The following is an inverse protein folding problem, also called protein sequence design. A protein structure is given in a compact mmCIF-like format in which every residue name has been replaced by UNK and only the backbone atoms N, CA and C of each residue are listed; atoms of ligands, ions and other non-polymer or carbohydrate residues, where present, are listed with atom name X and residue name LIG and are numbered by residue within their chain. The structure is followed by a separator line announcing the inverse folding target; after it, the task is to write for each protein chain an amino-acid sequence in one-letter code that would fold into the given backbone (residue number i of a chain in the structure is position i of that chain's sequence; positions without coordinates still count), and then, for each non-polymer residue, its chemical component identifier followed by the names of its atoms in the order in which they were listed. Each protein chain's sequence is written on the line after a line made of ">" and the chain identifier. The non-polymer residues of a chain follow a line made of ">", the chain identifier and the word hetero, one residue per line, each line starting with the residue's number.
data_IF_279644972140
#
_entry.id   IF_279644972140
#
_cell.length_a   1.000
_cell.length_b   1.000
_cell.length_c   1.000
_cell.angle_alpha   90.00
_cell.angle_beta   90.00
_cell.angle_gamma   90.00
#
_symmetry.space_group_name_H-M   'P 1'
#
loop_
_entity.id
_entity.type
_entity.pdbx_description
1 polymer ?
#
# COMPACT_ATOMS: atom_id res chain seq x y z
N UNK A 1 -14.15 -16.20 5.63
CA UNK A 1 -14.30 -15.00 4.86
C UNK A 1 -14.88 -14.44 6.02
N UNK A 2 -16.02 -14.80 5.90
CA UNK A 2 -17.04 -13.80 6.98
C UNK A 2 -16.69 -13.75 8.50
N UNK A 3 -15.94 -14.71 9.19
CA UNK A 3 -15.18 -14.51 10.32
C UNK A 3 -14.15 -13.71 10.38
N UNK A 4 -13.05 -13.71 9.23
CA UNK A 4 -12.02 -12.83 9.33
C UNK A 4 -12.34 -11.25 9.10
N UNK A 5 -13.85 -10.95 8.57
CA UNK A 5 -13.86 -9.41 8.04
C UNK A 5 -15.02 -9.45 9.22
N UNK A 6 -15.80 -9.99 10.09
CA UNK A 6 -16.53 -10.02 11.15
C UNK A 6 -15.24 -9.36 12.19
N UNK A 7 -14.30 -10.03 12.35
CA UNK A 7 -13.81 -9.76 13.83
C UNK A 7 -12.48 -8.43 13.14
N UNK A 8 -12.66 -8.05 11.87
CA UNK A 8 -11.89 -6.97 11.37
C UNK A 8 -12.80 -5.88 11.73
N UNK A 9 -14.27 -5.90 11.70
CA UNK A 9 -14.85 -4.79 12.44
C UNK A 9 -15.00 -4.96 13.38
N UNK A 10 -14.95 -5.61 14.33
CA UNK A 10 -14.89 -5.24 16.11
C UNK A 10 -13.69 -4.41 16.35
N UNK A 11 -12.55 -4.67 15.43
CA UNK A 11 -11.24 -4.36 15.68
C UNK A 11 -11.36 -2.78 15.30
N UNK A 12 -11.88 -2.56 13.98
CA UNK A 12 -12.05 -1.04 13.98
C UNK A 12 -13.38 -0.02 14.59
N UNK A 13 -14.01 -0.94 15.07
CA UNK A 13 -15.35 -0.05 15.95
C UNK A 13 -14.24 -0.03 17.36
N UNK A 14 -13.48 -1.13 17.43
CA UNK A 14 -12.74 -0.53 18.85
C UNK A 14 -11.43 0.60 18.87
N UNK A 15 -10.63 0.84 17.57
CA UNK A 15 -10.06 1.73 17.24
C UNK A 15 -10.97 3.35 17.05
N UNK A 16 -11.53 3.19 16.08
CA UNK A 16 -12.91 4.15 16.08
C UNK A 16 -13.40 4.95 17.46
N UNK A 17 -13.75 3.77 18.38
CA UNK A 17 -14.41 4.46 19.28
C UNK A 17 -13.01 4.53 20.79
N UNK A 18 -12.00 3.85 20.76
CA UNK A 18 -11.21 4.00 21.86
C UNK A 18 -10.21 5.10 20.96
N UNK A 19 -9.74 5.45 19.74
CA UNK A 19 -8.57 6.16 19.70
C UNK A 19 -9.35 7.17 18.67
N UNK A 20 -10.10 7.77 18.96
CA UNK A 20 -11.07 8.98 17.75
C UNK A 20 -10.21 10.54 18.06
N UNK A 21 -9.67 10.38 19.48
CA UNK A 21 -8.55 11.85 19.93
C UNK A 21 -7.50 11.88 18.97
N UNK A 22 -7.37 10.93 18.38
CA UNK A 22 -6.02 10.75 17.53
C UNK A 22 -6.29 11.03 16.51
N UNK A 23 -7.41 11.13 15.61
CA UNK A 23 -8.08 11.07 14.46
C UNK A 23 -6.94 11.73 13.82
N UNK A 24 -7.04 12.75 13.93
CA UNK A 24 -5.28 13.88 13.14
C UNK A 24 -3.74 13.46 12.94
N UNK A 25 -3.75 12.57 13.92
CA UNK A 25 -2.66 12.16 13.95
C UNK A 25 -2.59 10.51 12.65
N UNK A 26 -3.57 10.13 12.85
CA UNK A 26 -4.14 9.06 12.38
C UNK A 26 -4.67 9.23 10.30
N UNK A 27 -4.89 10.53 10.57
CA UNK A 27 -5.14 10.81 8.85
C UNK A 27 -4.07 11.35 8.27
N UNK A 28 -2.92 12.20 9.24
CA UNK A 28 -1.42 12.19 8.84
C UNK A 28 -0.83 11.13 8.29
N UNK A 29 -1.16 9.83 9.10
CA UNK A 29 -0.25 9.18 8.67
C UNK A 29 -0.38 8.31 7.73
N UNK A 30 -1.69 8.50 7.41
CA UNK A 30 -2.39 7.67 5.79
C UNK A 30 -1.87 8.57 4.91
N UNK A 31 -2.14 9.86 5.12
CA UNK A 31 -1.06 11.11 3.93
C UNK A 31 0.40 10.70 3.68
N UNK A 32 0.83 10.34 5.61
CA UNK A 32 2.54 9.78 4.91
C UNK A 32 2.87 8.25 4.26
N UNK A 33 1.56 7.37 4.79
CA UNK A 33 1.63 6.35 3.60
C UNK A 33 1.22 6.44 2.34
N UNK A 34 0.30 7.59 2.01
CA UNK A 34 0.26 8.04 0.62
C UNK A 34 1.61 7.49 -0.93
N UNK A 35 1.00 6.25 -1.25
CA UNK A 35 1.81 6.25 -2.72
C UNK A 35 2.53 7.19 -3.81
N UNK A 36 1.45 8.81 -3.52
CA UNK A 36 2.10 9.61 -4.53
C UNK A 36 3.01 10.80 -3.99
N UNK A 37 3.39 10.49 -2.49
CA UNK A 37 4.15 10.77 -1.75
C UNK A 37 6.07 10.31 -1.86
N UNK A 38 5.77 9.12 -2.47
CA UNK A 38 6.90 8.39 -2.96
C UNK A 38 7.45 9.32 -4.25
N UNK A 39 6.72 9.77 -5.44
CA UNK A 39 6.90 10.35 -6.69
C UNK A 39 7.34 11.86 -6.04
N UNK A 40 6.40 12.37 -5.19
CA UNK A 40 6.64 14.08 -4.69
C UNK A 40 7.46 14.33 -4.13
N UNK A 41 7.44 13.55 -2.78
CA UNK A 41 8.57 13.66 -1.68
C UNK A 41 10.14 13.03 -1.75
N UNK A 42 9.62 11.39 -1.68
CA UNK A 42 10.99 10.69 -1.12
C UNK A 42 11.89 10.38 -2.53
N UNK A 43 11.18 10.29 -3.38
CA UNK A 43 12.37 10.61 -5.04
C UNK A 43 13.16 10.90 -4.84
N UNK A 44 12.62 12.61 -4.94
CA UNK A 44 13.27 13.69 -5.33
C UNK A 44 14.70 13.89 -4.20
N UNK A 45 14.45 13.65 -2.91
CA UNK A 45 14.95 13.87 -2.17
C UNK A 45 16.53 12.59 -2.10
N UNK A 46 15.88 11.66 -2.04
CA UNK A 46 16.90 10.42 -2.35
C UNK A 46 17.62 10.80 -3.74
N UNK A 47 17.34 11.04 -4.98
CA UNK A 47 17.62 11.03 -6.25
C UNK A 47 19.02 12.30 -6.37
N UNK A 48 18.79 13.57 -5.42
CA UNK A 48 19.54 14.29 -5.10
C UNK A 48 20.98 13.67 -4.34
N UNK A 49 20.92 12.96 -2.90
CA UNK A 49 21.76 12.01 -2.20
C UNK A 49 22.37 11.48 -2.87
N UNK A 50 21.70 10.55 -3.52
CA UNK A 50 22.41 9.28 -4.55
C UNK A 50 21.10 8.59 -5.70
N UNK A 51 21.56 8.93 -6.92
CA UNK A 51 20.65 8.79 -8.43
C UNK A 51 20.39 7.60 -8.15
N UNK A 52 21.42 6.35 -7.95
CA UNK A 52 21.41 5.17 -7.81
C UNK A 52 19.84 4.66 -6.99
N UNK A 53 20.05 5.19 -5.59
CA UNK A 53 19.41 4.84 -4.86
C UNK A 53 17.52 5.65 -5.27
N UNK A 54 17.85 6.57 -5.60
CA UNK A 54 16.58 7.04 -6.35
C UNK A 54 15.84 6.38 -7.32
N UNK A 55 17.12 5.74 -8.09
CA UNK A 55 16.25 4.91 -9.17
C UNK A 55 15.92 3.87 -8.92
N UNK A 56 16.23 2.94 -7.87
CA UNK A 56 16.09 1.82 -7.75
C UNK A 56 14.97 2.80 -6.79
N UNK A 57 14.69 3.59 -5.98
CA UNK A 57 13.36 4.08 -5.46
C UNK A 57 11.66 4.04 -6.39
N UNK A 58 12.18 4.20 -8.08
CA UNK A 58 11.14 4.55 -8.82
C UNK A 58 10.45 3.32 -9.36
N UNK A 59 11.63 2.38 -9.76
CA UNK A 59 11.49 0.84 -9.57
C UNK A 59 10.68 -0.31 -9.01
N UNK A 60 11.57 0.34 -7.39
CA UNK A 60 10.53 -0.44 -6.50
C UNK A 60 8.73 -0.16 -6.36
N UNK A 61 8.83 1.18 -6.54
CA UNK A 61 7.29 1.85 -6.73
C UNK A 61 6.62 1.02 -7.68
N UNK A 62 6.82 1.57 -9.00
CA UNK A 62 6.79 1.26 -10.06
C UNK A 62 5.83 -0.72 -10.20
N UNK A 63 6.79 -1.12 -9.75
CA UNK A 63 6.85 -2.54 -9.58
C UNK A 63 6.11 -3.06 -8.40
N UNK A 64 6.07 -2.22 -7.30
CA UNK A 64 5.06 -2.72 -5.96
C UNK A 64 3.45 -2.06 -6.82
N UNK A 65 3.41 -1.62 -6.85
CA UNK A 65 1.98 -0.72 -7.71
C UNK A 65 1.77 -1.82 -8.79
N UNK A 66 2.30 -2.08 -9.59
CA UNK A 66 1.98 -3.22 -10.68
C UNK A 66 1.63 -4.33 -9.82
N UNK A 67 2.41 -5.03 -9.11
CA UNK A 67 1.76 -6.27 -8.25
C UNK A 67 0.60 -6.14 -7.22
N UNK A 68 0.40 -4.49 -6.77
CA UNK A 68 -0.65 -4.23 -5.88
C UNK A 68 -1.85 -4.12 -7.05
N UNK A 69 -1.48 -3.77 -8.26
CA UNK A 69 -2.78 -3.51 -9.26
C UNK A 69 -3.56 -5.38 -9.52
N UNK A 70 -2.20 -6.29 -10.14
CA UNK A 70 -2.70 -7.90 -10.19
C UNK A 70 -2.88 -8.48 -9.21
N UNK A 71 -2.66 -8.18 -7.91
CA UNK A 71 -3.47 -8.82 -6.69
C UNK A 71 -5.03 -8.72 -6.30
N UNK A 72 -4.93 -7.22 -6.27
CA UNK A 72 -6.60 -6.36 -6.19
C UNK A 72 -7.53 -6.57 -7.21
N UNK A 73 -6.93 -7.58 -8.48
CA UNK A 73 -7.91 -7.98 -9.91
C UNK A 73 -7.91 -9.81 -9.41
N UNK A 74 -6.84 -10.15 -8.88
CA UNK A 74 -7.05 -11.83 -8.31
C UNK A 74 -7.60 -11.47 -7.09
N UNK A 75 -7.68 -10.78 -6.18
CA UNK A 75 -7.96 -11.51 -5.02
C UNK A 75 -9.77 -10.49 -4.38
N UNK A 76 -9.97 -9.59 -5.35
CA UNK A 76 -11.37 -9.27 -4.89
C UNK A 76 -11.98 -8.82 -3.84
N UNK A 77 -11.33 -8.29 -3.06
CA UNK A 77 -10.98 -7.90 -1.62
C UNK A 77 -12.12 -6.92 -1.34
N UNK A 78 -13.28 -7.40 -0.45
CA UNK A 78 -14.09 -6.03 -0.21
C UNK A 78 -13.42 -4.95 1.29
N UNK A 79 -14.15 -4.02 0.92
CA UNK A 79 -13.60 -2.44 1.84
C UNK A 79 -14.52 -3.04 3.01
N UNK A 80 -14.29 -2.70 4.46
CA UNK A 80 -15.11 -2.53 5.40
C UNK A 80 -16.41 -2.12 5.69
N UNK A 81 -16.60 -0.92 4.99
CA UNK A 81 -17.52 0.13 5.15
C UNK A 81 -18.62 0.15 3.96
N UNK A 82 -18.44 -0.88 3.28
CA UNK A 82 -19.83 -1.56 2.58
C UNK A 82 -19.76 -3.29 2.62
N UNK A 83 -18.95 -3.47 2.97
CA UNK A 83 -18.75 -4.90 3.34
C UNK A 83 -19.75 -5.20 4.56
N UNK A 84 -19.83 -4.57 5.94
CA UNK A 84 -20.89 -4.25 6.67
C UNK A 84 -22.57 -3.90 6.62
N UNK A 85 -22.40 -3.22 5.08
CA UNK A 85 -23.95 -3.13 4.89
C UNK A 85 -24.69 -4.23 3.93
N UNK A 86 -23.44 -4.87 3.16
CA UNK A 86 -24.19 -6.29 1.98
C UNK A 86 -23.95 -7.57 2.71
N UNK A 87 -23.25 -7.76 4.02
CA UNK A 87 -23.49 -8.89 4.54
C UNK A 87 -24.91 -9.39 4.89
N UNK A 88 -25.15 -10.92 4.87
CA UNK A 88 -25.79 -11.58 5.08
C UNK A 88 -26.21 -12.02 6.83
N UNK A 89 -24.76 -11.80 7.56
CA UNK A 89 -24.54 -11.74 8.77
C UNK A 89 -25.56 -11.41 9.85
N UNK A 90 -25.96 -9.98 9.66
CA UNK A 90 -26.05 -9.16 10.98
C UNK A 90 -27.95 -8.89 10.45
N UNK A 91 -28.49 -9.78 9.82
CA UNK A 91 -29.90 -9.32 9.51
C UNK A 91 -31.30 -9.10 10.49
N UNK A 92 -30.35 -9.17 11.71
CA UNK A 92 -31.81 -8.79 13.00
C UNK A 92 -30.90 -8.24 14.00
N UNK A 93 -29.61 -7.97 13.62
CA UNK A 93 -29.01 -6.90 14.79
C UNK A 93 -28.49 -5.65 14.19
N UNK A 94 -28.69 -4.45 14.66
CA UNK A 94 -28.35 -3.43 13.80
C UNK A 94 -26.78 -3.55 13.25
N UNK A 95 -26.66 -3.86 11.99
CA UNK A 95 -25.68 -3.68 11.17
C UNK A 95 -24.45 -2.70 12.20
N UNK A 96 -23.45 -3.13 12.30
CA UNK A 96 -22.13 -1.93 13.56
C UNK A 96 -22.04 -1.06 12.23
N UNK A 97 -22.14 0.44 12.87
CA UNK A 97 -21.82 1.63 12.63
C UNK A 97 -20.47 1.53 12.45
N UNK A 98 -19.43 2.27 10.75
CA UNK A 98 -18.43 2.20 10.83
C UNK A 98 -18.73 3.71 10.51
N UNK A 99 -17.56 4.68 11.52
CA UNK A 99 -17.47 6.32 10.93
C UNK A 99 -16.82 5.81 9.52
N UNK A 100 -17.15 7.21 8.74
CA UNK A 100 -16.60 7.01 7.01
C UNK A 100 -16.12 8.76 7.83
N UNK A 101 -15.02 8.78 6.57
CA UNK A 101 -13.60 9.62 6.46
C UNK A 101 -13.70 10.41 5.10
N UNK A 102 -12.96 11.47 4.99
CA UNK A 102 -12.98 12.20 3.62
C UNK A 102 -12.39 11.10 2.74
N UNK A 103 -11.45 10.34 3.13
CA UNK A 103 -10.14 9.67 2.75
C UNK A 103 -10.89 8.31 3.21
N UNK A 104 -12.08 7.81 3.08
CA UNK A 104 -12.40 6.46 3.14
C UNK A 104 -13.01 6.00 1.82
N UNK A 105 -13.85 6.70 1.10
CA UNK A 105 -14.54 6.09 0.05
C UNK A 105 -13.39 5.80 -1.43
N UNK A 106 -13.03 4.94 -1.15
CA UNK A 106 -11.84 4.12 -2.46
C UNK A 106 -12.59 3.27 -3.06
N UNK A 107 -12.11 3.09 -4.62
CA UNK A 107 -13.25 2.89 -5.70
C UNK A 107 -12.56 1.57 -6.06
N UNK A 108 -11.55 1.32 -5.68
CA UNK A 108 -10.46 0.28 -6.22
C UNK A 108 -10.82 -1.24 -4.80
N UNK A 109 -10.74 -2.34 -5.41
CA UNK A 109 -10.51 -3.60 -4.23
C UNK A 109 -9.24 -3.14 -3.26
N UNK A 110 -9.98 -3.85 -2.01
CA UNK A 110 -9.40 -3.40 -0.60
C UNK A 110 -8.46 -4.08 -0.47
N UNK A 111 -7.23 -5.43 -1.12
CA UNK A 111 -7.02 -6.02 -0.70
C UNK A 111 -5.98 -6.53 -2.32
N UNK A 112 -4.47 -6.28 -2.05
CA UNK A 112 -3.82 -5.63 -0.70
C UNK A 112 -4.01 -4.50 -0.62
N UNK A 113 -3.46 -3.61 0.59
CA UNK A 113 -3.87 -2.42 0.95
C UNK A 113 -2.92 -1.72 -0.01
N UNK A 114 -3.03 -0.47 -0.64
CA UNK A 114 -2.05 0.07 -1.58
C UNK A 114 -0.88 1.29 -0.57
N UNK A 115 -1.67 1.70 0.04
CA UNK A 115 -1.21 2.22 0.69
C UNK A 115 0.33 1.62 2.15
N UNK A 116 -0.32 0.64 2.92
CA UNK A 116 0.95 0.01 3.70
C UNK A 116 2.07 -0.63 2.63
N UNK A 117 1.40 -1.33 1.19
CA UNK A 117 2.16 -1.84 0.53
C UNK A 117 3.28 -1.02 -0.50
N UNK A 118 3.01 0.08 -0.55
CA UNK A 118 3.66 1.41 -1.31
C UNK A 118 4.80 1.96 -0.01
N UNK A 119 3.82 2.08 0.49
CA UNK A 119 4.77 2.59 1.91
C UNK A 119 6.01 1.80 2.94
N UNK A 120 5.67 0.11 2.74
CA UNK A 120 6.75 -0.40 3.08
C UNK A 120 7.76 -0.47 2.21
N UNK A 121 7.32 -0.89 0.71
CA UNK A 121 8.64 -1.17 -0.25
C UNK A 121 9.06 0.21 -0.34
N UNK A 122 8.34 1.24 -0.38
CA UNK A 122 10.00 2.83 -0.47
C UNK A 122 10.76 3.23 0.65
N UNK A 123 10.07 2.55 2.02
CA UNK A 123 10.70 2.96 3.31
C UNK A 123 11.57 1.87 3.39
N UNK A 124 11.82 0.62 3.11
CA UNK A 124 12.45 -0.47 3.00
C UNK A 124 14.12 -0.26 2.41
N UNK A 125 13.61 0.41 0.91
CA UNK A 125 14.91 0.92 0.37
C UNK A 125 15.38 1.90 0.75
N UNK A 126 14.68 2.89 1.45
CA UNK A 126 15.83 3.70 2.51
C UNK A 126 16.14 3.42 3.49
N UNK A 127 15.55 2.88 4.08
CA UNK A 127 16.28 1.60 5.11
C UNK A 127 17.66 1.34 4.84
N UNK A 128 17.65 0.25 3.77
CA UNK A 128 18.76 -0.81 3.46
C UNK A 128 20.00 0.50 3.04
N UNK A 129 19.59 1.55 1.74
CA UNK A 129 20.63 2.32 1.71
C UNK A 129 20.65 3.20 2.88
N UNK A 130 20.70 3.70 3.74
CA UNK A 130 20.97 4.31 4.76
C UNK A 130 22.01 3.25 5.55
N UNK A 131 21.28 2.42 5.45
CA UNK A 131 22.38 1.11 6.28
C UNK A 131 24.06 1.03 5.65
N UNK A 132 23.75 1.27 4.11
CA UNK A 132 24.74 0.74 3.38
C UNK A 132 26.11 1.55 3.75
N UNK A 133 25.03 3.11 3.62
CA UNK A 133 26.40 4.21 3.63
C UNK A 133 27.38 3.76 5.61
N UNK A 134 26.48 3.35 6.47
CA UNK A 134 27.56 3.29 7.70
C UNK A 134 28.27 1.96 7.75
N UNK A 135 28.29 0.91 6.80
CA UNK A 135 28.81 -0.21 6.94
C UNK A 135 30.20 -0.01 6.06
N UNK A 136 30.73 1.29 5.47
CA UNK A 136 32.05 1.57 4.90
C UNK A 136 33.30 2.11 5.69
N UNK A 137 32.92 2.14 7.04
CA UNK A 137 34.12 1.89 8.23
C UNK A 137 34.27 0.73 8.85
N UNK A 138 35.70 0.48 8.83
CA UNK A 138 36.15 -0.94 9.41
C UNK A 138 36.79 -1.09 10.60
N UNK A 139 36.55 0.04 11.76
CA UNK A 139 37.02 -0.20 13.09
C UNK A 139 35.65 -0.55 13.73
N UNK A 140 36.24 -1.21 15.60
CA UNK A 140 35.51 -2.07 15.93
C UNK A 140 34.41 -0.71 16.54
N UNK A 141 34.52 0.40 16.58
CA UNK A 141 33.55 1.50 17.04
C UNK A 141 32.41 1.74 16.30
N UNK A 142 32.76 1.27 14.52
CA UNK A 142 31.88 1.50 13.67
C UNK A 142 30.75 0.10 13.65
N UNK A 143 31.37 -1.03 14.38
CA UNK A 143 30.63 -2.19 14.20
C UNK A 143 29.63 -1.85 15.34
N UNK A 144 29.55 -1.26 16.59
CA UNK A 144 29.09 -0.76 17.54
C UNK A 144 27.66 0.04 17.13
N UNK A 145 28.28 1.08 16.07
CA UNK A 145 27.64 2.55 15.64
C UNK A 145 26.52 1.44 14.50
N UNK A 146 26.92 0.50 13.81
CA UNK A 146 26.21 -0.30 12.66
C UNK A 146 25.03 -0.95 13.67
N UNK A 147 25.21 -1.32 14.37
CA UNK A 147 24.37 -1.98 15.10
C UNK A 147 23.40 -1.47 15.55
N UNK A 148 23.54 -0.23 16.46
CA UNK A 148 22.53 1.14 16.88
C UNK A 148 21.99 1.27 15.81
N UNK A 149 22.73 1.70 14.83
CA UNK A 149 21.88 2.85 13.70
C UNK A 149 21.09 1.81 13.04
N UNK A 150 21.22 0.15 12.97
CA UNK A 150 20.38 -0.93 12.27
C UNK A 150 19.01 -0.76 13.76
N UNK A 151 19.39 -1.46 14.33
CA UNK A 151 18.34 -1.26 15.45
C UNK A 151 17.43 0.07 15.11
N UNK A 152 17.90 1.47 15.25
CA UNK A 152 17.07 2.75 15.16
C UNK A 152 16.43 2.39 14.17
N UNK A 153 16.87 2.28 12.88
CA UNK A 153 16.38 2.44 11.55
C UNK A 153 15.22 1.62 11.34
N UNK A 154 15.33 0.41 11.86
CA UNK A 154 14.66 -0.90 11.57
C UNK A 154 13.32 -0.65 12.65
N UNK A 155 13.75 0.11 13.82
CA UNK A 155 12.14 0.32 14.85
C UNK A 155 11.86 1.55 13.63
N UNK A 156 12.21 2.76 13.41
CA UNK A 156 11.23 3.57 13.13
C UNK A 156 10.60 3.41 11.38
N UNK A 157 11.08 2.37 10.74
CA UNK A 157 10.35 1.62 10.11
C UNK A 157 8.98 1.23 10.27
N UNK A 158 9.45 0.11 11.36
CA UNK A 158 8.14 -0.52 12.33
C UNK A 158 7.25 0.31 12.43
N UNK A 159 7.59 1.45 13.30
CA UNK A 159 6.41 2.37 13.81
C UNK A 159 5.75 3.23 12.64
N UNK A 160 6.25 3.60 11.48
CA UNK A 160 5.85 4.10 10.62
C UNK A 160 4.67 3.12 10.02
N UNK A 161 5.49 1.73 9.76
CA UNK A 161 4.32 1.11 8.89
C UNK A 161 3.08 0.30 10.11
N UNK A 162 3.29 0.66 11.24
CA UNK A 162 2.24 0.30 12.37
C UNK A 162 1.24 1.16 12.51
N UNK A 163 1.81 2.48 12.01
CA UNK A 163 0.74 3.90 11.91
C UNK A 163 0.14 3.73 10.75
N UNK A 164 0.77 4.00 9.88
CA UNK A 164 0.03 3.29 8.22
C UNK A 164 -1.06 2.55 8.24
N UNK A 165 -0.68 1.14 9.12
CA UNK A 165 -1.90 0.25 9.19
C UNK A 165 -2.97 0.47 9.80
N UNK A 166 -2.55 1.12 10.96
CA UNK A 166 -3.88 1.05 12.47
C UNK A 166 -4.38 1.71 11.45
N UNK A 167 -3.55 3.48 10.87
CA UNK A 167 -4.32 4.91 10.15
C UNK A 167 -5.47 3.70 9.21
N UNK A 168 -4.75 3.14 8.35
CA UNK A 168 -6.23 2.67 7.02
C UNK A 168 -7.16 1.69 7.69
N UNK A 169 -7.29 0.93 8.98
CA UNK A 169 -8.10 0.59 9.18
C UNK A 169 -8.76 1.25 10.23
N UNK A 170 -8.55 2.28 10.65
CA UNK A 170 -9.46 3.00 11.31
C UNK A 170 -10.39 4.14 10.61
N UNK A 171 -9.68 4.41 9.50
CA UNK A 171 -10.48 5.34 8.76
C UNK A 171 -11.79 3.85 7.77
N UNK A 172 -11.96 2.90 8.16
CA UNK A 172 -12.75 1.99 7.94
C UNK A 172 -12.15 1.36 6.42
N UNK A 173 -11.59 1.68 5.65
CA UNK A 173 -11.19 1.98 4.35
C UNK A 173 -10.08 0.27 4.12
N UNK A 174 -9.87 -0.17 5.26
CA UNK A 174 -8.92 -1.44 4.34
C UNK A 174 -9.23 -2.44 5.94
N UNK A 175 -9.55 -4.25 6.31
CA UNK A 175 -8.96 -4.55 7.05
C UNK A 175 -7.72 -4.93 7.65
N UNK A 176 -7.79 -5.38 8.97
CA UNK A 176 -6.31 -6.09 9.20
C UNK A 176 -5.46 -6.74 8.41
N UNK A 177 -5.53 -7.65 8.02
CA UNK A 177 -5.31 -9.04 6.82
C UNK A 177 -5.05 -8.21 5.76
N UNK A 178 -5.30 -6.94 5.09
CA UNK A 178 -5.21 -6.39 3.94
C UNK A 178 -3.79 -5.75 3.80
N UNK A 179 -4.20 -4.75 5.42
CA UNK A 179 -2.61 -3.97 5.74
C UNK A 179 -1.77 -4.70 5.92
N UNK A 180 -1.79 -6.04 6.68
CA UNK A 180 -0.74 -7.26 7.01
C UNK A 180 -0.22 -7.52 5.20
N UNK A 181 -0.87 -7.60 5.03
CA UNK A 181 -0.45 -8.21 3.29
C UNK A 181 0.39 -7.50 2.59
N UNK A 182 -0.56 -6.46 2.69
CA UNK A 182 0.35 -4.98 2.25
C UNK A 182 1.93 -4.89 2.34
N UNK A 183 1.81 -4.76 3.99
CA UNK A 183 3.41 -4.96 4.22
C UNK A 183 4.10 -5.23 3.88
N UNK A 184 4.11 -7.00 3.98
CA UNK A 184 4.68 -8.42 3.88
C UNK A 184 4.91 -8.16 2.03
N UNK A 185 3.82 -7.99 1.38
CA UNK A 185 3.72 -7.69 -0.06
C UNK A 185 5.16 -6.73 -0.37
N UNK A 186 4.95 -5.55 -0.19
CA UNK A 186 6.14 -3.94 -0.29
C UNK A 186 7.30 -4.50 0.23
N UNK A 187 7.64 -5.62 1.23
CA UNK A 187 8.75 -5.95 2.14
C UNK A 187 9.38 -6.72 1.03
N UNK A 188 8.81 -8.16 0.52
CA UNK A 188 9.46 -9.03 -0.63
C UNK A 188 9.86 -7.97 -1.60
N UNK A 189 8.94 -7.40 -2.43
CA UNK A 189 9.01 -6.54 -3.51
C UNK A 189 10.14 -5.82 -3.29
N UNK A 190 10.52 -5.17 -1.94
CA UNK A 190 11.59 -4.36 -2.09
C UNK A 190 13.17 -4.91 -2.05
N UNK A 191 12.70 -6.02 -0.97
CA UNK A 191 13.94 -7.39 -0.44
C UNK A 191 14.80 -8.00 -2.52
N UNK A 192 13.25 -8.34 -2.86
CA UNK A 192 13.83 -9.06 -4.54
C UNK A 192 14.57 -8.06 -4.96
N UNK A 193 14.22 -6.93 -5.15
CA UNK A 193 15.12 -5.63 -5.70
C UNK A 193 16.60 -4.92 -5.22
N UNK A 194 16.78 -5.43 -3.76
CA UNK A 194 17.58 -5.44 -3.30
C UNK A 194 18.99 -7.04 -4.09
N UNK A 195 18.45 -7.87 -4.00
CA UNK A 195 19.46 -8.61 -4.52
C UNK A 195 19.37 -8.55 -6.07
N UNK A 196 18.93 -7.98 -6.87
CA UNK A 196 18.84 -7.65 -8.14
C UNK A 196 19.47 -6.86 -8.92
N UNK A 197 21.03 -6.96 -8.94
CA UNK A 197 21.63 -5.38 -9.13
C UNK A 197 21.82 -4.87 -10.45
N UNK A 198 21.39 -6.03 -11.31
CA UNK A 198 20.90 -5.78 -13.03
C UNK A 198 20.14 -4.66 -13.11
N UNK A 199 19.26 -4.29 -12.42
CA UNK A 199 18.23 -3.08 -12.10
C UNK A 199 18.90 -1.89 -12.72
N UNK A 200 20.16 -1.65 -11.74
CA UNK A 200 20.22 -0.42 -11.40
C UNK A 200 21.66 -0.13 -12.54
N UNK A 201 22.11 -1.25 -13.10
CA UNK A 201 23.13 -0.43 -13.82
C UNK A 201 22.13 -0.97 -15.35
N UNK A 202 21.22 -1.22 -15.63
CA UNK A 202 20.29 -1.71 -16.64
C UNK A 202 20.34 -0.55 -17.93
N UNK A 203 20.69 -1.05 -18.94
CA UNK A 203 20.70 -0.13 -20.05
C UNK A 203 19.30 0.65 -20.60
N UNK A 204 18.83 1.89 -21.28
CA UNK A 204 17.92 2.30 -21.73
C UNK A 204 16.72 1.52 -22.05
N UNK A 205 17.53 0.57 -23.27
CA UNK A 205 16.53 -0.60 -24.05
C UNK A 205 15.95 -1.89 -22.85
N UNK A 206 16.24 -1.94 -21.85
CA UNK A 206 16.10 -2.82 -20.72
C UNK A 206 14.89 -2.15 -20.01
N UNK A 207 14.93 -0.85 -20.19
CA UNK A 207 14.11 -0.38 -18.94
C UNK A 207 12.69 -0.34 -20.22
N UNK A 208 13.10 0.28 -21.43
CA UNK A 208 11.44 0.25 -22.40
C UNK A 208 11.08 -1.03 -21.99
N UNK A 209 12.13 -2.23 -22.58
CA UNK A 209 11.49 -4.05 -22.14
C UNK A 209 10.33 -4.00 -21.24
N UNK A 210 11.16 -3.67 -20.15
CA UNK A 210 10.81 -4.50 -18.98
C UNK A 210 9.23 -3.77 -18.54
N UNK A 211 9.30 -2.00 -18.93
CA UNK A 211 7.85 -1.41 -18.71
C UNK A 211 6.83 -1.69 -20.03
N UNK A 212 7.40 -1.98 -21.45
CA UNK A 212 6.72 -2.86 -22.07
C UNK A 212 5.91 -3.69 -21.48
N UNK A 213 6.87 -4.88 -21.07
CA UNK A 213 6.34 -5.95 -20.78
C UNK A 213 5.41 -5.95 -19.41
N UNK A 214 5.46 -4.97 -18.42
CA UNK A 214 4.65 -5.18 -17.40
C UNK A 214 3.52 -4.19 -17.95
N UNK A 215 3.44 -3.45 -18.96
CA UNK A 215 1.93 -2.79 -19.52
C UNK A 215 0.96 -3.55 -20.42
N UNK A 216 2.08 -5.19 -21.48
CA UNK A 216 1.21 -5.95 -22.21
C UNK A 216 0.76 -6.58 -21.11
N UNK A 217 1.73 -6.87 -20.38
CA UNK A 217 0.82 -8.44 -19.10
C UNK A 217 -0.30 -7.80 -18.33
N UNK A 218 -0.30 -6.48 -18.05
CA UNK A 218 -1.51 -6.15 -17.31
C UNK A 218 -2.80 -5.93 -18.29
N UNK A 219 -2.35 -5.08 -19.43
CA UNK A 219 -3.74 -5.42 -20.48
C UNK A 219 -4.28 -6.65 -20.92
N UNK A 220 -2.85 -7.47 -21.18
CA UNK A 220 -3.09 -9.15 -21.38
C UNK A 220 -4.47 -9.73 -20.62
N UNK A 221 -4.27 -9.73 -19.00
CA UNK A 221 -4.41 -10.06 -17.63
C UNK A 221 -5.66 -9.02 -17.56
N UNK A 222 -6.27 -7.98 -18.01
CA UNK A 222 -7.29 -7.22 -17.78
C UNK A 222 -8.43 -7.71 -19.18
N UNK A 223 -7.53 -7.48 -20.23
CA UNK A 223 -8.48 -8.54 -21.19
C UNK A 223 -9.01 -9.68 -21.18
N UNK A 224 -8.22 -10.91 -20.07
CA UNK A 224 -8.43 -11.94 -20.26
C UNK A 224 -9.34 -11.99 -19.08
N UNK A 225 -9.05 -11.20 -18.19
CA UNK A 225 -10.47 -11.42 -16.95
C UNK A 225 -11.76 -10.76 -17.79
N UNK A 226 -11.42 -10.31 -18.62
CA UNK A 226 -12.70 -9.33 -19.21
C UNK A 226 -13.56 -10.47 -20.22
N UNK A 227 -12.69 -11.39 -20.92
CA UNK A 227 -13.04 -12.52 -21.92
C UNK A 227 -14.00 -13.45 -20.89
N UNK A 228 -13.24 -13.65 -19.56
CA UNK A 228 -14.04 -14.37 -18.77
C UNK A 228 -15.14 -14.41 -17.98
N UNK A 229 -16.20 -12.99 -18.34
CA UNK A 229 -16.94 -12.15 -17.86
C UNK A 229 -17.09 -11.89 -16.54
N UNK A 230 -15.71 -11.43 -15.92
CA UNK A 230 -15.09 -11.11 -14.86
C UNK A 230 -15.30 -9.38 -14.97
N UNK A 231 -16.35 -9.01 -13.90
CA UNK A 231 -16.51 -7.31 -13.58
C UNK A 231 -15.34 -7.20 -12.69
N UNK A 232 -14.52 -6.10 -13.23
CA UNK A 232 -13.36 -5.75 -12.87
C UNK A 232 -13.53 -4.26 -11.74
N UNK A 233 -14.63 -3.62 -12.17
CA UNK A 233 -15.89 -2.43 -11.96
C UNK A 233 -16.22 -2.47 -10.82
N UNK A 234 -16.53 -3.93 -10.18
CA UNK A 234 -17.75 -4.75 -9.63
C UNK A 234 -17.56 -3.71 -7.89
N UNK A 235 -15.90 -3.15 -7.85
CA UNK A 235 -16.40 -2.51 -6.15
C UNK A 235 -16.77 -0.86 -6.73
N UNK A 236 -16.67 -0.18 -8.09
CA UNK A 236 -17.19 0.90 -8.31
C UNK A 236 -18.65 1.11 -7.64
N UNK A 237 -19.23 0.35 -8.17
CA UNK A 237 -20.96 0.64 -7.60
C UNK A 237 -20.99 0.25 -6.01
N UNK A 238 -20.63 -0.20 -5.47
CA UNK A 238 -20.45 -0.26 -4.21
C UNK A 238 -19.78 0.41 -3.41
N UNK A 239 -18.70 1.22 -3.69
CA UNK A 239 -18.79 2.52 -3.30
C UNK A 239 -19.27 3.59 -3.43
N UNK A 240 -19.79 3.71 -4.53
CA UNK A 240 -20.68 5.21 -5.11
C UNK A 240 -22.08 4.84 -4.26
N UNK A 241 -22.66 3.41 -3.77
CA UNK A 241 -23.69 3.08 -3.14
C UNK A 241 -23.32 3.66 -1.56
N UNK A 242 -22.48 2.72 -0.67
CA UNK A 242 -22.19 2.66 0.53
C UNK A 242 -21.22 4.17 0.90
N UNK A 243 -21.04 4.99 -0.13
CA UNK A 243 -20.34 6.31 0.64
C UNK A 243 -21.14 7.16 1.27
N UNK A 244 -20.59 7.30 2.62
CA UNK A 244 -21.71 8.76 3.31
C UNK A 244 -21.49 10.46 2.64
N UNK A 245 -20.53 10.63 1.72
CA UNK A 245 -20.62 11.49 1.22
C UNK A 245 -20.00 11.48 -0.37
N UNK A 246 -20.93 11.73 -1.16
CA UNK A 246 -20.72 11.64 -2.74
C UNK A 246 -19.09 12.09 -2.92
N UNK A 247 -19.06 13.78 -2.46
CA UNK A 247 -17.88 14.30 -2.80
C UNK A 247 -16.38 13.57 -2.40
N UNK A 248 -16.20 12.41 -1.52
CA UNK A 248 -15.52 11.62 -0.49
C UNK A 248 -15.23 10.60 -1.52
N UNK A 249 -15.75 10.42 -2.62
CA UNK A 249 -15.60 8.91 -3.82
C UNK A 249 -14.03 9.89 -4.59
N UNK A 250 -13.35 8.66 -4.17
CA UNK A 250 -11.95 8.73 -4.69
C UNK A 250 -11.88 7.82 -6.29
N UNK A 251 -12.36 8.34 -7.17
CA UNK A 251 -11.99 7.49 -8.79
C UNK A 251 -11.07 7.28 -8.81
N UNK A 252 -9.43 8.23 -8.26
CA UNK A 252 -8.43 7.96 -8.51
C UNK A 252 -7.80 6.22 -8.04
N UNK A 253 -8.19 5.62 -7.62
CA UNK A 253 -7.84 5.07 -6.89
C UNK A 253 -8.95 3.26 -7.34
N UNK A 254 -9.54 3.56 -8.50
CA UNK A 254 -9.77 2.47 -9.52
C UNK A 254 -8.13 1.88 -9.99
N UNK A 255 -8.03 0.38 -10.09
CA UNK A 255 -7.59 -0.23 -10.72
C UNK A 255 -7.31 0.14 -12.41
N UNK A 256 -7.99 0.88 -12.92
CA UNK A 256 -7.70 1.24 -14.42
C UNK A 256 -7.11 3.19 -14.15
N UNK A 257 -7.14 3.72 -13.44
CA UNK A 257 -6.30 4.86 -13.23
C UNK A 257 -5.12 4.76 -12.11
N UNK A 258 -4.67 2.81 -11.44
CA UNK A 258 -2.99 2.93 -11.22
C UNK A 258 -2.49 2.36 -12.55
N UNK A 259 -3.17 1.84 -14.04
CA UNK A 259 -2.95 1.84 -15.48
C UNK A 259 -2.23 2.88 -15.88
N UNK A 260 -2.98 4.14 -15.56
CA UNK A 260 -1.83 5.00 -15.90
C UNK A 260 -1.24 5.66 -16.05
N UNK A 261 -1.05 5.66 -14.23
CA UNK A 261 0.15 6.16 -13.28
C UNK A 261 1.05 5.27 -13.38
N UNK A 262 1.36 4.33 -13.80
CA UNK A 262 2.77 3.46 -13.91
C UNK A 262 2.96 3.68 -15.16
#
# INVERSE_FOLDING_TARGET
>A
MDLLHSNGVLIIQHLQRDYRAYQDFLNFMSHVGDPRNIFSIYFPLWFQLNQVVGTKMIWVAVIGDWFNLIFKWILFGHRPYWWVQETMIYPNQSSPCLEQFPITCETGPGSPSGHAMGSSCVWYVMVTAALSYTVRWKDKLAVTLHRLTWSFLWSIFWIIQISVCISRVFIATHFPHQVILGVFAGILVAEAFEHTPAIQTASLRMYIKTNLFLFIFALGFYLSLKLLDIDLLWSVPKAKKWCANPDWINIDTTPFAGLLQS
#
